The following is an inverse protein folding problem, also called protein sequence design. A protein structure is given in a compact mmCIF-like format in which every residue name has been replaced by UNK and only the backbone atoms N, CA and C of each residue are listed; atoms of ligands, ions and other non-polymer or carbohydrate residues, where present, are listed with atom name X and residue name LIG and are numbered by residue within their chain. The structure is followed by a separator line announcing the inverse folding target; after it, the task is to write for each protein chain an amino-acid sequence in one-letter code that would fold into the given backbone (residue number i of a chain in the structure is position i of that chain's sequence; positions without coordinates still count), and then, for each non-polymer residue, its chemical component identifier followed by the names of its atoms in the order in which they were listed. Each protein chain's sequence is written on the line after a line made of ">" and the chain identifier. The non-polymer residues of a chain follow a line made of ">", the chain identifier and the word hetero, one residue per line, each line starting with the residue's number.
data_IF_602890296803
#
_entry.id   IF_602890296803
#
_cell.length_a   1.000
_cell.length_b   1.000
_cell.length_c   1.000
_cell.angle_alpha   90.00
_cell.angle_beta   90.00
_cell.angle_gamma   90.00
#
_symmetry.space_group_name_H-M   'P 1'
#
loop_
_entity.id
_entity.type
_entity.pdbx_description
1 polymer ?
#
# COMPACT_ATOMS: atom_id res chain seq x y z
N UNK A 1 -21.27 14.26 22.61
CA UNK A 1 -20.21 14.57 21.34
C UNK A 1 -20.65 13.05 20.96
N UNK A 2 -21.03 13.28 19.19
CA UNK A 2 -21.41 11.62 18.34
C UNK A 2 -19.88 11.67 18.49
N UNK A 3 -19.72 9.95 17.32
CA UNK A 3 -18.15 10.07 16.78
C UNK A 3 -18.41 10.39 15.37
N UNK A 4 -17.33 10.72 15.23
CA UNK A 4 -16.34 10.93 13.90
C UNK A 4 -15.58 9.86 13.07
N UNK A 5 -15.71 10.40 12.22
CA UNK A 5 -14.59 8.83 11.27
C UNK A 5 -13.62 9.57 11.08
N UNK A 6 -12.11 9.30 11.22
CA UNK A 6 -10.97 9.73 11.06
C UNK A 6 -10.86 9.56 9.49
N UNK A 7 -10.03 10.61 8.48
CA UNK A 7 -9.24 10.44 7.50
C UNK A 7 -7.81 9.52 7.93
N UNK A 8 -7.17 8.26 7.41
CA UNK A 8 -6.78 7.95 7.54
C UNK A 8 -5.13 8.35 6.61
N UNK A 9 -5.40 9.29 5.70
CA UNK A 9 -4.67 9.92 4.95
C UNK A 9 -4.39 11.66 4.87
N UNK A 10 -4.14 12.00 3.51
CA UNK A 10 -4.04 13.89 3.92
C UNK A 10 -5.90 14.02 2.87
N UNK A 11 -5.85 15.14 3.51
CA UNK A 11 -7.37 15.77 2.60
C UNK A 11 -6.89 16.33 1.47
N UNK A 12 -5.47 16.41 1.31
CA UNK A 12 -5.37 17.56 -0.23
C UNK A 12 -5.01 16.36 -1.43
N UNK A 13 -5.14 17.07 -2.71
CA UNK A 13 -4.73 16.72 -3.97
C UNK A 13 -3.03 16.87 -3.69
N UNK A 14 -2.66 16.07 -3.35
CA UNK A 14 -1.14 16.18 -2.94
C UNK A 14 -0.15 14.88 -3.47
N UNK A 15 -0.63 13.97 -4.14
CA UNK A 15 0.27 12.57 -5.11
C UNK A 15 0.04 11.56 -3.92
N UNK A 16 -0.49 11.79 -2.57
CA UNK A 16 0.08 10.60 -1.21
C UNK A 16 -0.15 9.31 -1.64
N UNK A 17 -0.70 9.04 -2.82
CA UNK A 17 -1.38 7.53 -3.35
C UNK A 17 -0.42 7.13 -4.36
N UNK A 18 0.39 7.71 -4.15
CA UNK A 18 2.09 7.53 -5.08
C UNK A 18 2.91 7.57 -4.27
N UNK A 19 3.49 8.84 -3.57
CA UNK A 19 4.07 9.18 -2.51
C UNK A 19 4.38 8.81 -1.30
N UNK A 20 2.49 8.00 -0.45
CA UNK A 20 2.74 8.39 1.02
C UNK A 20 2.22 9.15 1.26
N UNK A 21 1.74 9.09 2.50
CA UNK A 21 1.66 9.74 3.50
C UNK A 21 2.97 10.02 4.46
N UNK A 22 3.27 8.78 4.36
CA UNK A 22 4.89 8.61 5.39
C UNK A 22 6.35 8.59 5.01
N UNK A 23 7.21 9.53 5.39
CA UNK A 23 8.31 9.61 4.93
C UNK A 23 9.07 7.84 4.82
N UNK A 24 9.10 7.50 5.60
CA UNK A 24 9.78 6.17 6.02
C UNK A 24 9.10 5.13 4.77
N UNK A 25 8.11 5.57 4.24
CA UNK A 25 7.22 4.49 3.36
C UNK A 25 7.79 5.46 1.42
N UNK A 26 7.96 6.39 1.79
CA UNK A 26 8.51 6.90 0.23
C UNK A 26 9.71 6.55 0.33
N UNK A 27 10.64 6.07 1.06
CA UNK A 27 12.36 6.34 0.74
C UNK A 27 11.90 4.82 1.13
N UNK A 28 11.34 3.64 1.36
CA UNK A 28 11.31 2.48 1.08
C UNK A 28 11.06 2.03 -0.47
N UNK A 29 10.34 3.11 -0.91
CA UNK A 29 9.99 3.26 -2.74
C UNK A 29 10.76 3.95 -3.42
N UNK A 30 11.39 4.34 -3.14
CA UNK A 30 12.88 5.84 -3.42
C UNK A 30 13.97 4.72 -4.39
N UNK A 31 14.06 4.66 -5.71
CA UNK A 31 15.58 4.30 -6.03
C UNK A 31 16.84 5.17 -5.68
N UNK A 32 16.85 6.23 -5.09
CA UNK A 32 17.71 7.52 -4.93
C UNK A 32 18.63 7.36 -5.99
N UNK A 33 18.33 7.19 -7.52
CA UNK A 33 18.97 7.33 -8.43
C UNK A 33 18.07 8.08 -9.18
N UNK A 34 18.63 9.51 -10.13
CA UNK A 34 18.17 9.83 -11.05
C UNK A 34 16.45 10.46 -10.74
N UNK A 35 15.92 10.51 -9.50
CA UNK A 35 15.05 11.27 -8.36
C UNK A 35 14.01 10.27 -8.91
N UNK A 36 14.42 8.59 -9.47
CA UNK A 36 13.49 8.05 -9.99
C UNK A 36 12.78 7.14 -8.83
N UNK A 37 11.63 6.64 -8.68
CA UNK A 37 11.18 5.21 -7.45
C UNK A 37 11.66 4.10 -8.25
N UNK A 38 12.08 3.18 -7.43
CA UNK A 38 12.50 1.62 -7.99
C UNK A 38 11.71 0.73 -8.23
N UNK A 39 12.37 0.31 -9.58
CA UNK A 39 11.43 -0.15 -10.63
C UNK A 39 12.11 -1.48 -10.84
N UNK A 40 11.19 -2.77 -11.37
CA UNK A 40 11.89 -3.85 -12.24
C UNK A 40 11.19 -4.19 -13.50
N UNK A 41 11.95 -3.97 -14.64
CA UNK A 41 10.85 -4.51 -15.90
C UNK A 41 9.92 -3.07 -16.22
N UNK A 42 9.82 -2.09 -15.63
CA UNK A 42 9.08 -1.07 -15.91
C UNK A 42 7.79 -1.05 -15.02
N UNK A 43 8.03 -1.94 -14.12
CA UNK A 43 6.82 -2.27 -12.81
C UNK A 43 7.32 -1.61 -11.24
N UNK A 44 7.08 -1.03 -10.77
CA UNK A 44 7.44 -0.85 -9.39
C UNK A 44 7.70 -1.89 -8.85
N UNK A 45 8.62 -1.96 -7.73
CA UNK A 45 9.45 -3.68 -6.85
C UNK A 45 8.19 -4.14 -6.14
N UNK A 46 8.35 -5.38 -6.36
CA UNK A 46 7.45 -6.09 -5.34
C UNK A 46 7.72 -5.69 -4.32
N UNK A 47 6.79 -6.08 -2.87
CA UNK A 47 6.94 -5.72 -1.58
C UNK A 47 7.62 -6.75 -0.62
N UNK A 48 9.12 -7.22 -1.58
CA UNK A 48 9.65 -7.56 -0.44
C UNK A 48 10.34 -7.67 1.01
N UNK A 49 10.36 -6.25 1.15
CA UNK A 49 10.92 -4.80 2.47
C UNK A 49 9.14 -5.21 3.24
N UNK A 50 8.34 -5.68 3.13
CA UNK A 50 7.47 -5.24 4.22
C UNK A 50 6.79 -4.46 4.42
N UNK A 51 6.99 -3.26 3.45
CA UNK A 51 6.20 -2.21 3.90
C UNK A 51 5.00 -2.68 3.92
N UNK A 52 3.99 -1.85 4.76
CA UNK A 52 2.65 -1.77 5.15
C UNK A 52 1.93 -1.47 3.95
N UNK A 53 1.85 -2.37 2.74
CA UNK A 53 1.03 -2.09 2.01
C UNK A 53 -0.29 -3.14 2.32
N UNK A 54 -1.77 -2.99 1.84
CA UNK A 54 -2.28 -4.00 2.01
C UNK A 54 -2.44 -5.45 0.90
N UNK A 55 -1.71 -6.41 1.94
CA UNK A 55 -1.56 -7.75 1.17
C UNK A 55 -2.58 -8.92 2.13
N UNK A 56 -3.77 -8.56 1.89
CA UNK A 56 -4.64 -8.85 2.19
C UNK A 56 -4.59 -10.62 1.28
N UNK A 57 -4.99 -11.97 1.56
CA UNK A 57 -5.09 -13.10 0.81
C UNK A 57 -6.28 -12.89 0.06
N UNK A 58 -5.83 -13.35 -1.60
CA UNK A 58 -7.36 -13.20 -2.73
C UNK A 58 -8.18 -13.93 -2.19
N UNK A 59 -9.71 -13.36 -2.51
CA UNK A 59 -10.75 -14.04 -1.47
C UNK A 59 -10.95 -15.71 -2.37
N UNK A 60 -10.09 -16.42 -3.21
CA UNK A 60 -10.36 -17.46 -3.23
C UNK A 60 -9.61 -18.62 -2.47
N UNK A 61 -8.48 -18.38 -1.90
CA UNK A 61 -7.87 -18.74 -0.65
C UNK A 61 -8.49 -18.66 0.53
N UNK A 62 -9.36 -17.98 0.85
CA UNK A 62 -10.60 -17.56 2.01
C UNK A 62 -12.14 -18.33 1.99
N UNK A 63 -11.98 -18.85 0.92
CA UNK A 63 -13.72 -19.50 0.63
C UNK A 63 -13.60 -21.03 1.59
N UNK A 64 -14.72 -20.37 2.79
CA UNK A 64 -15.23 -20.97 3.62
C UNK A 64 -15.69 -22.76 2.90
N UNK A 65 -15.18 -23.65 3.43
CA UNK A 65 -15.65 -24.93 3.12
C UNK A 65 -16.99 -25.10 3.22
N UNK A 66 -17.70 -25.44 2.35
CA UNK A 66 -18.95 -26.08 2.03
C UNK A 66 -19.89 -26.16 3.49
N UNK A 67 -20.80 -25.53 3.97
CA UNK A 67 -21.38 -25.52 5.11
C UNK A 67 -21.86 -27.13 5.19
N UNK A 68 -22.12 -27.73 4.08
CA UNK A 68 -22.67 -29.32 3.97
C UNK A 68 -21.48 -30.21 3.64
N UNK A 69 -21.04 -30.39 5.17
CA UNK A 69 -19.93 -31.95 5.19
C UNK A 69 -20.29 -31.90 6.97
#
# INVERSE_FOLDING_TARGET
>A
SPREQINQITSWIDGSFVYSTSEAWVNAMRSFQNGSLASEGGLPMRNTKRVPLFNNPVPHYMRMLSPER
#
